data_IF_816260214655
#
_entry.id   IF_816260214655
#
_cell.length_a   1.000
_cell.length_b   1.000
_cell.length_c   1.000
_cell.angle_alpha   90.00
_cell.angle_beta   90.00
_cell.angle_gamma   90.00
#
_symmetry.space_group_name_H-M   'P 1'
#
loop_
_entity.id
_entity.type
_entity.pdbx_description
1 polymer ?
#
# COMPACT_ATOMS: atom_id res chain seq x y z
N UNK A 1 -5.42 1.72 -17.25
CA UNK A 1 -3.92 2.15 -16.42
C UNK A 1 -3.31 3.38 -15.94
N UNK A 2 -3.52 2.79 -14.54
CA UNK A 2 -3.71 4.42 -13.75
C UNK A 2 -2.32 4.02 -12.65
N UNK A 3 -1.40 5.41 -12.44
CA UNK A 3 -0.59 5.23 -11.03
C UNK A 3 -0.74 5.25 -10.24
N UNK A 4 0.23 4.30 -9.06
CA UNK A 4 -0.25 3.80 -7.81
C UNK A 4 0.94 3.66 -7.41
N UNK A 5 1.04 4.64 -6.00
CA UNK A 5 2.01 4.33 -4.74
C UNK A 5 1.65 3.21 -4.29
N UNK A 6 2.91 2.03 -4.58
CA UNK A 6 2.40 0.95 -3.64
C UNK A 6 3.54 1.33 -2.22
N UNK A 7 2.55 1.34 -0.68
CA UNK A 7 3.31 1.32 0.69
C UNK A 7 2.78 -0.03 1.26
N UNK A 8 4.23 -0.39 1.75
CA UNK A 8 3.82 -2.22 2.62
C UNK A 8 3.95 -1.29 4.11
N UNK A 9 3.21 -1.80 5.20
CA UNK A 9 3.63 -1.00 6.01
C UNK A 9 3.15 -2.63 7.53
N UNK A 10 3.62 -2.11 8.45
CA UNK A 10 2.89 -3.33 9.49
C UNK A 10 2.05 -2.30 10.57
N UNK A 11 0.75 -2.91 10.75
CA UNK A 11 0.20 -2.38 11.31
C UNK A 11 -0.76 -3.11 12.73
N UNK A 12 -0.61 -3.03 13.74
CA UNK A 12 -1.38 -3.27 14.97
C UNK A 12 -2.84 -3.92 14.31
N UNK A 13 -3.32 -5.14 14.75
CA UNK A 13 -4.26 -5.56 13.93
C UNK A 13 -5.57 -6.29 15.41
N UNK A 14 -6.81 -6.48 15.76
CA UNK A 14 -6.96 -7.31 16.63
C UNK A 14 -7.36 -8.66 15.77
N UNK A 15 -6.49 -9.81 16.98
CA UNK A 15 -6.55 -11.29 16.33
C UNK A 15 -8.39 -11.79 15.91
N UNK A 16 -9.05 -11.25 17.04
CA UNK A 16 -10.54 -11.87 16.82
C UNK A 16 -11.39 -11.47 15.73
N UNK A 17 -11.08 -10.38 15.26
CA UNK A 17 -11.87 -9.63 13.66
C UNK A 17 -11.18 -9.67 12.54
N UNK A 18 -9.47 -9.33 13.12
CA UNK A 18 -8.79 -8.91 11.96
C UNK A 18 -9.02 -7.41 11.70
N UNK A 19 -9.60 -6.34 12.41
CA UNK A 19 -9.39 -5.02 11.90
C UNK A 19 -8.32 -4.42 12.23
N UNK A 20 -7.82 -3.82 11.65
CA UNK A 20 -6.57 -2.49 12.38
C UNK A 20 -7.00 -1.76 13.08
N UNK A 21 -6.02 -2.01 14.07
CA UNK A 21 -6.49 -0.86 15.34
C UNK A 21 -6.04 0.20 15.60
N UNK A 22 -6.66 1.18 15.92
CA UNK A 22 -5.83 3.02 15.93
C UNK A 22 -5.10 2.79 16.81
N UNK A 23 -4.05 3.76 16.78
CA UNK A 23 -3.23 3.75 17.82
C UNK A 23 -3.35 5.68 18.41
N UNK A 24 -3.41 5.67 19.37
CA UNK A 24 -2.69 7.18 20.09
C UNK A 24 -1.10 7.33 20.25
N UNK A 25 -0.92 7.96 19.21
CA UNK A 25 0.68 7.81 18.75
C UNK A 25 1.82 8.93 19.78
N UNK A 26 0.59 9.85 20.12
CA UNK A 26 1.28 10.83 21.57
C UNK A 26 1.94 9.70 22.99
N UNK A 27 0.65 8.76 23.43
CA UNK A 27 0.80 7.91 24.42
C UNK A 27 2.13 6.82 23.89
N UNK A 28 2.59 5.86 22.52
CA UNK A 28 3.15 5.45 21.92
C UNK A 28 4.43 6.25 22.23
N UNK A 29 4.70 8.06 21.99
CA UNK A 29 5.97 8.12 21.82
C UNK A 29 6.53 8.59 23.51
N UNK A 30 5.19 8.68 24.16
CA UNK A 30 5.90 9.05 25.98
C UNK A 30 6.67 7.41 26.66
N UNK A 31 5.48 6.26 26.46
CA UNK A 31 5.73 4.81 26.63
C UNK A 31 6.33 4.02 26.21
N UNK A 32 6.77 4.22 24.82
CA UNK A 32 7.14 3.17 23.82
C UNK A 32 5.96 2.00 23.86
N UNK A 33 5.15 1.81 24.73
CA UNK A 33 3.68 0.57 24.38
C UNK A 33 2.51 0.53 23.96
N UNK A 34 2.75 0.18 23.08
CA UNK A 34 1.67 -0.02 21.99
C UNK A 34 0.58 -0.38 22.26
N UNK A 35 0.11 -1.42 23.43
CA UNK A 35 -0.95 -1.66 23.94
C UNK A 35 -2.01 -0.24 24.89
N UNK A 36 -0.82 0.04 25.35
CA UNK A 36 -1.49 1.74 26.21
C UNK A 36 -2.07 2.36 24.93
N UNK A 37 -1.50 2.55 23.96
CA UNK A 37 -1.57 3.44 22.79
C UNK A 37 -2.40 3.44 21.98
N UNK A 38 -3.47 1.68 22.07
CA UNK A 38 -4.42 1.23 21.15
C UNK A 38 -5.29 1.91 22.37
N UNK A 39 -5.22 0.75 23.33
CA UNK A 39 -5.89 1.13 24.73
C UNK A 39 -6.37 2.54 24.43
N UNK A 40 -5.52 3.89 24.42
CA UNK A 40 -6.64 4.84 24.42
C UNK A 40 -7.08 5.28 23.43
N UNK A 41 -6.67 4.96 22.23
CA UNK A 41 -7.37 5.38 21.21
C UNK A 41 -8.58 4.52 20.91
N UNK A 42 -8.50 3.43 20.98
CA UNK A 42 -10.46 2.74 21.18
C UNK A 42 -10.80 3.46 22.17
N UNK A 43 -10.55 3.68 23.41
CA UNK A 43 -11.26 4.32 24.37
C UNK A 43 -11.70 5.99 24.02
N UNK A 44 -11.18 6.53 23.58
CA UNK A 44 -11.90 7.99 22.83
C UNK A 44 -12.54 7.94 21.22
N UNK A 45 -11.79 7.10 20.90
CA UNK A 45 -13.03 6.44 19.64
C UNK A 45 -14.29 5.74 20.01
N UNK A 46 -14.27 5.45 21.08
CA UNK A 46 -15.50 4.42 21.02
C UNK A 46 -15.72 2.84 20.56
N UNK A 47 -14.19 2.44 20.19
CA UNK A 47 -14.32 1.15 19.45
C UNK A 47 -13.96 0.02 20.45
N UNK A 48 -14.73 -1.38 20.19
CA UNK A 48 -14.19 -2.22 20.94
C UNK A 48 -13.19 -2.60 20.56
N UNK A 49 -12.52 -3.49 21.40
CA UNK A 49 -11.20 -4.07 21.30
C UNK A 49 -11.01 -5.34 22.35
N UNK A 50 -10.70 -6.09 21.55
CA UNK A 50 -10.75 -7.85 22.62
C UNK A 50 -9.46 -7.88 23.80
N UNK A 51 -8.52 -6.47 23.77
CA UNK A 51 -7.80 -6.48 24.25
C UNK A 51 -6.26 -7.31 24.42
N UNK A 52 -6.06 -7.94 22.87
CA UNK A 52 -4.75 -8.18 22.17
C UNK A 52 -4.69 -7.57 21.25
N UNK A 53 -3.58 -7.92 20.56
CA UNK A 53 -3.07 -7.43 19.47
C UNK A 53 -2.16 -8.20 18.94
N UNK A 54 -2.06 -8.09 17.31
CA UNK A 54 -0.64 -8.71 16.31
C UNK A 54 -0.23 -7.79 15.30
N UNK A 55 1.12 -8.00 15.16
CA UNK A 55 1.44 -7.08 13.87
C UNK A 55 1.20 -7.71 12.89
N UNK A 56 0.25 -7.29 12.04
CA UNK A 56 -0.17 -7.85 10.47
C UNK A 56 0.48 -6.29 9.34
N UNK A 57 0.89 -7.14 7.97
CA UNK A 57 1.99 -6.47 6.95
C UNK A 57 0.23 -5.95 6.38
N UNK A 58 0.21 -4.76 5.79
CA UNK A 58 -0.53 -4.63 5.09
C UNK A 58 -0.42 -3.78 4.13
N UNK A 59 -0.83 -3.81 2.63
CA UNK A 59 -0.41 -3.11 1.50
C UNK A 59 -1.37 -2.21 1.10
N UNK A 60 -0.82 -0.56 0.93
CA UNK A 60 -1.99 0.08 0.66
C UNK A 60 -1.20 0.41 -0.84
N UNK A 61 -2.64 0.64 -1.56
CA UNK A 61 -2.49 1.65 -2.59
C UNK A 61 -2.98 3.07 -2.99
N UNK A 62 -2.36 3.91 -2.99
CA UNK A 62 -2.47 5.11 -3.01
C UNK A 62 -2.43 5.89 -4.51
N UNK A 63 -3.02 6.06 -5.46
CA UNK A 63 -3.19 6.86 -6.19
C UNK A 63 -2.51 8.12 -6.81
N UNK A 64 -1.78 8.46 -7.44
CA UNK A 64 -0.97 9.40 -8.23
C UNK A 64 -1.48 10.28 -9.00
N UNK A 65 -1.97 11.52 -8.35
CA UNK A 65 -2.55 12.94 -9.20
C UNK A 65 -2.12 13.74 -9.35
N UNK A 66 -0.94 13.99 -9.09
CA UNK A 66 -0.28 15.30 -8.47
C UNK A 66 1.54 14.87 -8.81
N UNK A 67 1.88 16.22 -9.34
CA UNK A 67 3.58 16.28 -9.86
C UNK A 67 3.35 15.71 -11.06
N UNK A 68 2.43 16.10 -11.90
CA UNK A 68 2.39 15.93 -13.13
C UNK A 68 3.38 17.17 -14.31
N UNK A 69 4.38 16.32 -15.16
CA UNK A 69 5.10 16.86 -16.20
C UNK A 69 4.82 17.10 -17.16
N UNK A 70 5.53 18.32 -17.77
CA UNK A 70 5.04 18.47 -19.10
C UNK A 70 6.09 18.32 -20.27
N UNK A 71 6.39 16.61 -19.66
CA UNK A 71 7.02 15.94 -20.80
C UNK A 71 6.31 14.88 -20.78
N UNK A 72 5.78 14.04 -21.87
CA UNK A 72 5.50 13.03 -21.62
C UNK A 72 6.73 11.65 -21.56
N UNK A 73 5.99 10.26 -21.60
CA UNK A 73 7.03 9.19 -21.38
C UNK A 73 7.76 8.80 -23.15
N UNK A 74 8.55 8.51 -23.72
CA UNK A 74 8.73 7.96 -24.96
C UNK A 74 8.09 6.63 -24.70
N UNK A 75 7.75 6.43 -26.16
CA UNK A 75 7.37 4.80 -26.24
C UNK A 75 7.95 3.62 -25.81
N UNK A 76 9.47 4.21 -25.75
CA UNK A 76 10.42 2.87 -25.42
C UNK A 76 10.47 2.49 -23.98
N UNK A 77 10.00 3.42 -22.97
CA UNK A 77 9.73 3.61 -21.56
C UNK A 77 8.93 2.96 -20.95
N UNK A 78 7.91 2.37 -22.09
CA UNK A 78 7.01 1.08 -22.07
C UNK A 78 7.12 0.34 -23.04
N UNK A 79 7.40 0.22 -24.27
CA UNK A 79 7.32 -0.56 -24.99
C UNK A 79 8.66 -1.48 -25.16
N UNK A 80 9.67 -1.44 -23.84
CA UNK A 80 10.97 -2.22 -24.45
C UNK A 80 10.88 -3.41 -22.86
N UNK A 81 11.50 -4.29 -23.07
CA UNK A 81 12.14 -5.45 -21.99
C UNK A 81 12.12 -4.88 -20.66
N UNK A 82 12.55 -3.91 -20.47
CA UNK A 82 12.89 -2.85 -19.09
C UNK A 82 12.27 -2.09 -19.22
N UNK A 83 10.92 -2.03 -19.79
CA UNK A 83 9.85 -0.76 -19.48
C UNK A 83 9.17 -0.85 -18.53
N UNK A 84 8.46 0.25 -18.09
CA UNK A 84 7.62 0.75 -16.61
C UNK A 84 6.24 -0.19 -17.01
N UNK A 85 6.14 -0.78 -17.97
CA UNK A 85 5.01 -1.53 -18.02
C UNK A 85 4.94 -3.38 -18.11
N UNK A 86 4.57 -3.97 -16.81
CA UNK A 86 4.12 -5.18 -16.99
C UNK A 86 3.03 -5.67 -17.48
N UNK A 87 2.68 -5.45 -19.05
CA UNK A 87 1.65 -6.04 -19.82
C UNK A 87 1.40 -7.44 -18.90
N UNK A 88 2.15 -8.60 -19.04
CA UNK A 88 1.66 -10.09 -18.48
C UNK A 88 1.11 -9.73 -16.95
N UNK A 89 1.26 -8.83 -15.70
CA UNK A 89 0.95 -8.98 -14.94
C UNK A 89 -0.48 -8.06 -14.99
N UNK A 90 -0.87 -7.08 -16.02
CA UNK A 90 -2.28 -6.52 -16.34
C UNK A 90 -2.87 -7.51 -16.59
N UNK A 91 -2.57 -9.09 -17.34
CA UNK A 91 -3.66 -9.72 -18.21
C UNK A 91 -3.72 -9.49 -19.63
N UNK A 92 -2.34 -9.13 -20.04
CA UNK A 92 -2.63 -8.72 -21.67
C UNK A 92 -1.71 -10.61 -21.91
N UNK A 93 -2.51 -11.38 -22.99
CA UNK A 93 -1.86 -12.35 -23.67
C UNK A 93 -0.39 -12.34 -23.89
N UNK A 94 0.15 -13.36 -23.82
CA UNK A 94 1.44 -13.51 -24.61
C UNK A 94 2.11 -13.56 -25.60
N UNK A 95 1.34 -13.73 -26.72
CA UNK A 95 1.51 -12.42 -28.44
C UNK A 95 1.60 -11.22 -28.29
N UNK A 96 0.22 -10.85 -27.27
CA UNK A 96 0.13 -9.63 -27.17
C UNK A 96 1.72 -8.82 -26.62
N UNK A 97 1.72 -9.43 -25.47
CA UNK A 97 2.69 -9.37 -24.80
C UNK A 97 4.28 -8.77 -25.38
N UNK A 98 4.47 -10.21 -25.85
CA UNK A 98 5.28 -10.29 -26.99
C UNK A 98 5.70 -8.94 -28.39
N UNK A 99 4.75 -8.48 -28.94
CA UNK A 99 4.29 -7.81 -29.69
C UNK A 99 4.65 -6.53 -29.12
N UNK A 100 4.10 -6.00 -28.20
CA UNK A 100 4.50 -4.78 -27.62
C UNK A 100 5.62 -4.61 -26.67
N UNK A 101 5.94 -5.58 -26.65
CA UNK A 101 8.17 -5.28 -26.38
C UNK A 101 9.11 -5.93 -27.48
N UNK A 102 8.51 -5.37 -28.59
CA UNK A 102 9.09 -6.21 -29.57
C UNK A 102 10.95 -4.66 -29.53
N UNK A 103 11.55 -5.12 -29.82
CA UNK A 103 12.57 -3.49 -30.06
C UNK A 103 12.58 -4.10 -31.70
N UNK A 104 12.79 -2.36 -31.51
CA UNK A 104 12.60 -1.96 -32.85
C UNK A 104 14.02 -1.26 -33.11
#
# INVERSE_FOLDING_TARGET
IYPFKLTRVVLPVDPENGEVLPMKLSVYYKSGDVSDAIKKACQELGRPWSGKWEKKEITLYTQINHSVSNKGRACNECHSKEGVMDFKSLGYPDDMVNYLRKEK
#
